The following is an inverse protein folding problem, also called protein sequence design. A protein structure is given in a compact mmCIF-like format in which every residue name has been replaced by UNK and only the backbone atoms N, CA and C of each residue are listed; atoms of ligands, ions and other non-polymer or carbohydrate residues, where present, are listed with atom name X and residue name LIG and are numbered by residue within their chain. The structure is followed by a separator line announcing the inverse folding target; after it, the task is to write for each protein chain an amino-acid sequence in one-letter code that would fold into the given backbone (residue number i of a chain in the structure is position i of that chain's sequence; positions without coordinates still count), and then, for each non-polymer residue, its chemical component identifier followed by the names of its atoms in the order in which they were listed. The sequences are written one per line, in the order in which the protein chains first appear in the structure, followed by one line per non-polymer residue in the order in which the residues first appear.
data_IF_719802604466
#
_entry.id   IF_719802604466
#
_cell.length_a   1.000
_cell.length_b   1.000
_cell.length_c   1.000
_cell.angle_alpha   90.00
_cell.angle_beta   90.00
_cell.angle_gamma   90.00
#
_symmetry.space_group_name_H-M   'P 1'
#
loop_
_entity.id
_entity.type
_entity.pdbx_description
1 polymer ?
#
# COMPACT_ATOMS: atom_id res chain seq x y z
N UNK A 1 65.55 8.00 -37.91
CA UNK A 1 66.04 7.43 -36.40
C UNK A 1 65.00 6.07 -36.06
N UNK A 2 63.95 5.69 -37.45
CA UNK A 2 64.52 4.00 -37.63
C UNK A 2 63.99 3.12 -36.65
N UNK A 3 63.65 2.34 -36.54
CA UNK A 3 62.42 1.85 -36.52
C UNK A 3 63.15 0.07 -35.07
N UNK A 4 62.15 0.21 -33.93
CA UNK A 4 62.30 -1.92 -33.76
C UNK A 4 61.88 -1.16 -31.99
N UNK A 5 60.95 -2.05 -31.35
CA UNK A 5 60.11 -3.70 -31.93
C UNK A 5 59.07 -3.56 -30.20
N UNK A 6 57.79 -3.77 -30.58
CA UNK A 6 57.27 -4.16 -29.01
C UNK A 6 57.18 -5.58 -29.14
N UNK A 7 58.25 -5.90 -27.83
CA UNK A 7 58.00 -7.61 -27.90
C UNK A 7 56.81 -8.00 -27.64
N UNK A 8 56.17 -9.10 -27.93
CA UNK A 8 55.12 -9.65 -27.35
C UNK A 8 56.08 -10.72 -26.46
N UNK A 9 55.52 -10.52 -24.25
CA UNK A 9 55.25 -11.11 -23.63
C UNK A 9 54.14 -11.66 -22.99
N UNK A 10 53.23 -12.33 -23.25
CA UNK A 10 52.26 -12.78 -22.47
C UNK A 10 52.53 -13.36 -21.30
N UNK A 11 52.45 -12.63 -19.98
CA UNK A 11 52.01 -13.13 -18.63
C UNK A 11 50.90 -12.72 -18.05
N UNK A 12 49.65 -14.03 -18.21
CA UNK A 12 48.63 -14.14 -17.56
C UNK A 12 49.10 -14.02 -16.15
N UNK A 13 49.06 -13.03 -15.66
CA UNK A 13 48.93 -12.39 -14.09
C UNK A 13 47.69 -13.08 -13.22
N UNK A 14 47.66 -14.58 -13.45
CA UNK A 14 46.94 -15.54 -12.57
C UNK A 14 47.08 -14.84 -11.01
N UNK A 15 46.17 -14.06 -10.85
CA UNK A 15 46.07 -13.37 -9.05
C UNK A 15 46.25 -15.02 -7.93
N UNK A 16 47.07 -14.49 -7.06
CA UNK A 16 47.24 -16.10 -6.54
C UNK A 16 45.64 -16.55 -6.00
N UNK A 17 45.46 -17.73 -5.86
CA UNK A 17 44.04 -18.24 -5.65
C UNK A 17 43.80 -17.84 -4.53
N UNK A 18 44.65 -17.57 -3.47
CA UNK A 18 43.80 -16.30 -2.20
C UNK A 18 43.43 -15.39 -2.58
N UNK A 19 43.80 -14.15 -3.17
CA UNK A 19 43.18 -13.26 -3.47
C UNK A 19 41.97 -13.47 -4.59
N UNK A 20 41.53 -14.33 -4.99
CA UNK A 20 40.49 -14.49 -6.28
C UNK A 20 39.58 -15.44 -4.98
N UNK A 21 40.16 -16.05 -3.73
CA UNK A 21 39.07 -16.35 -2.83
C UNK A 21 38.96 -15.25 -1.32
N UNK A 22 39.48 -14.14 -1.88
CA UNK A 22 38.98 -12.53 -1.16
C UNK A 22 37.76 -12.41 -1.92
N UNK A 23 38.09 -12.06 -3.30
CA UNK A 23 37.11 -11.28 -3.95
C UNK A 23 36.13 -11.86 -4.19
N UNK A 24 35.97 -13.28 -4.67
CA UNK A 24 34.51 -13.93 -4.31
C UNK A 24 33.89 -13.80 -2.89
N UNK A 25 34.46 -13.76 -1.59
CA UNK A 25 33.62 -13.57 -0.59
C UNK A 25 33.47 -12.33 -0.09
N UNK A 26 34.11 -10.95 -0.36
CA UNK A 26 33.94 -9.68 -0.58
C UNK A 26 32.51 -9.50 -1.20
N UNK A 27 31.98 -9.97 -2.79
CA UNK A 27 31.22 -10.13 -3.54
C UNK A 27 30.25 -10.70 -2.72
N UNK A 28 29.64 -12.13 -2.55
CA UNK A 28 29.29 -12.34 -1.54
C UNK A 28 28.71 -11.47 -0.30
N UNK A 29 29.72 -11.21 0.34
CA UNK A 29 29.35 -10.09 1.68
C UNK A 29 28.54 -9.27 1.14
N UNK A 30 28.97 -8.45 -0.28
CA UNK A 30 28.32 -7.46 -0.80
C UNK A 30 26.83 -7.86 -0.74
N UNK A 31 26.60 -9.14 -1.33
CA UNK A 31 25.15 -9.37 -2.10
C UNK A 31 24.79 -9.85 -0.61
N UNK A 32 25.16 -10.02 0.33
CA UNK A 32 24.35 -10.07 1.24
C UNK A 32 23.73 -9.25 2.30
N UNK A 33 24.69 -8.25 2.33
CA UNK A 33 24.65 -6.68 2.78
C UNK A 33 23.77 -5.42 2.36
N UNK A 34 23.43 -6.12 1.54
CA UNK A 34 22.30 -5.77 0.43
C UNK A 34 20.95 -6.59 1.18
N UNK A 35 20.99 -6.44 2.78
CA UNK A 35 19.58 -7.11 2.93
C UNK A 35 18.33 -5.49 2.31
N UNK A 36 17.65 -6.44 2.09
CA UNK A 36 16.48 -5.84 1.31
C UNK A 36 16.12 -4.94 3.03
N UNK A 37 16.23 -3.52 2.73
CA UNK A 37 15.56 -2.88 3.95
C UNK A 37 14.22 -3.00 3.78
N UNK A 38 13.31 -4.56 4.22
CA UNK A 38 12.42 -4.23 4.45
C UNK A 38 11.54 -2.80 4.53
N UNK A 39 10.70 -2.23 3.73
CA UNK A 39 10.00 -0.79 4.23
C UNK A 39 9.33 -1.40 5.35
N UNK A 40 9.30 -1.15 6.13
CA UNK A 40 8.50 -1.91 7.60
C UNK A 40 7.55 -0.78 7.84
N UNK A 41 6.15 -0.73 6.92
CA UNK A 41 4.91 0.35 7.22
C UNK A 41 3.83 -0.59 8.30
N UNK A 42 3.40 0.13 8.64
CA UNK A 42 1.70 0.05 9.16
C UNK A 42 1.00 0.61 9.30
N UNK A 43 -0.06 0.21 8.96
CA UNK A 43 -1.49 1.00 9.05
C UNK A 43 -1.72 2.14 9.91
N UNK A 44 -2.49 2.33 9.97
CA UNK A 44 -2.62 3.99 10.94
C UNK A 44 -4.49 3.36 10.52
N UNK A 45 -5.41 3.95 11.31
CA UNK A 45 -6.52 4.16 11.47
C UNK A 45 -6.82 5.44 12.13
N UNK A 46 -7.47 6.16 12.21
CA UNK A 46 -7.49 7.60 12.82
C UNK A 46 -9.01 7.81 12.51
N UNK A 47 -9.91 8.10 13.87
CA UNK A 47 -11.10 8.79 14.09
C UNK A 47 -11.27 9.94 15.12
N UNK A 48 -11.90 11.15 14.76
CA UNK A 48 -12.13 12.27 15.52
C UNK A 48 -13.44 12.60 16.25
N UNK A 49 -14.19 13.03 16.79
CA UNK A 49 -14.97 13.72 17.49
C UNK A 49 -14.89 14.89 16.76
N UNK A 50 -14.05 15.64 16.24
CA UNK A 50 -14.51 16.91 15.65
C UNK A 50 -14.80 16.66 13.75
N UNK A 51 -15.76 16.80 13.16
CA UNK A 51 -16.28 17.25 12.10
C UNK A 51 -15.47 17.31 11.18
N UNK A 52 -14.43 18.55 11.52
CA UNK A 52 -13.68 18.92 11.08
C UNK A 52 -12.66 18.71 10.27
N UNK A 53 -12.26 17.57 11.06
CA UNK A 53 -10.75 17.16 11.10
C UNK A 53 -10.94 16.28 9.91
N UNK A 54 -9.50 16.29 9.37
CA UNK A 54 -9.27 15.70 8.14
C UNK A 54 -10.17 16.02 6.46
N UNK A 55 -11.19 16.80 6.98
CA UNK A 55 -11.91 17.54 5.35
C UNK A 55 -11.10 18.01 4.19
N UNK A 56 -9.16 18.05 4.20
CA UNK A 56 -8.60 18.02 3.54
C UNK A 56 -7.36 17.10 3.19
N UNK A 57 -7.72 16.01 3.93
CA UNK A 57 -6.67 14.74 3.54
C UNK A 57 -6.70 14.44 2.21
N UNK A 58 -5.78 13.73 1.45
CA UNK A 58 -5.44 13.95 0.74
C UNK A 58 -6.05 12.90 0.26
N UNK A 59 -6.46 12.80 -1.30
CA UNK A 59 -7.24 10.94 -1.60
C UNK A 59 -5.53 10.09 -1.63
N UNK A 60 -5.88 9.24 -0.47
CA UNK A 60 -4.68 8.30 -0.31
C UNK A 60 -4.74 7.18 -1.55
N UNK A 61 -3.85 7.10 -2.68
CA UNK A 61 -3.98 6.49 -3.87
C UNK A 61 -3.24 4.43 -3.23
N UNK A 62 -3.50 3.77 -4.20
CA UNK A 62 -3.18 2.08 -3.80
C UNK A 62 -1.96 2.36 -4.00
N UNK A 63 -1.27 2.13 -2.98
CA UNK A 63 0.41 1.56 -2.89
C UNK A 63 1.16 3.22 -2.74
N UNK A 64 0.18 4.11 -2.20
CA UNK A 64 0.76 5.12 -1.40
C UNK A 64 1.17 4.50 -0.48
N UNK A 65 2.74 5.07 0.16
CA UNK A 65 3.39 5.32 1.01
C UNK A 65 3.00 6.25 2.29
N UNK A 66 1.99 6.58 2.85
CA UNK A 66 2.21 8.09 4.16
C UNK A 66 3.70 8.64 4.54
N UNK A 67 4.63 9.32 4.35
CA UNK A 67 5.37 10.20 4.90
C UNK A 67 5.62 10.73 6.10
N UNK A 68 6.03 10.43 7.52
CA UNK A 68 6.43 11.23 8.20
C UNK A 68 6.00 12.58 8.35
N UNK A 69 6.19 13.33 7.47
CA UNK A 69 5.75 14.63 7.47
C UNK A 69 4.87 14.79 6.84
N UNK A 70 3.79 14.10 6.11
CA UNK A 70 2.41 13.81 5.50
C UNK A 70 1.69 13.62 6.92
N UNK A 71 2.18 12.66 7.64
CA UNK A 71 1.24 11.53 8.58
C UNK A 71 0.86 13.06 10.04
N UNK A 72 2.22 13.91 10.08
CA UNK A 72 2.27 15.02 10.95
C UNK A 72 1.30 15.74 10.59
N UNK A 73 1.23 16.69 9.37
CA UNK A 73 0.92 17.47 8.84
C UNK A 73 -0.43 17.21 9.25
N UNK A 74 -1.11 15.74 9.01
CA UNK A 74 -2.75 15.35 9.54
C UNK A 74 -3.05 15.53 10.81
N UNK A 75 -2.01 15.70 11.70
CA UNK A 75 -2.04 15.25 13.14
C UNK A 75 -2.18 17.21 13.51
N UNK A 76 -2.02 18.29 12.45
CA UNK A 76 -1.54 19.59 13.04
C UNK A 76 -2.80 20.34 12.69
N UNK A 77 -3.72 19.69 13.18
CA UNK A 77 -5.55 20.38 12.92
C UNK A 77 -5.44 21.76 13.80
N UNK A 78 -6.43 22.14 13.43
CA UNK A 78 -6.91 23.50 14.12
C UNK A 78 -8.38 23.19 14.92
N UNK A 79 -7.53 21.92 15.52
CA UNK A 79 -8.70 21.41 17.14
C UNK A 79 -8.86 22.14 18.13
N UNK A 80 -9.77 22.23 18.61
CA UNK A 80 -10.63 23.04 20.43
C UNK A 80 -9.33 22.25 21.22
N UNK A 81 -8.80 23.86 21.91
CA UNK A 81 -7.59 23.21 23.13
C UNK A 81 -8.50 23.30 24.07
N UNK A 82 -8.05 22.57 25.32
CA UNK A 82 -6.62 21.62 24.86
C UNK A 82 -6.93 20.13 24.11
N UNK A 83 -6.21 20.00 23.20
CA UNK A 83 -5.96 18.75 22.42
C UNK A 83 -5.55 17.25 23.14
N UNK A 84 -6.76 16.31 22.77
CA UNK A 84 -6.55 15.08 23.35
C UNK A 84 -6.33 14.35 22.15
N UNK A 85 -4.92 14.10 22.21
CA UNK A 85 -4.93 12.69 21.55
C UNK A 85 -4.96 11.37 21.89
N UNK A 86 -5.39 10.30 21.83
CA UNK A 86 -5.68 8.71 22.36
C UNK A 86 -4.71 7.90 21.20
N UNK A 87 -3.69 7.02 21.33
CA UNK A 87 -3.36 6.23 20.84
C UNK A 87 -2.99 4.62 21.20
N UNK A 88 -4.24 3.98 20.49
CA UNK A 88 -4.21 2.60 20.14
C UNK A 88 -2.89 1.69 20.24
N UNK A 89 -2.28 0.97 20.76
CA UNK A 89 -0.69 0.87 20.00
C UNK A 89 -0.76 -0.99 20.09
N UNK A 90 -1.03 -1.95 19.26
CA UNK A 90 -0.71 -3.15 18.83
C UNK A 90 0.98 -3.35 18.83
N UNK A 91 1.16 -4.17 19.17
CA UNK A 91 2.57 -4.71 19.09
C UNK A 91 2.77 -5.40 18.01
N UNK A 92 2.06 -6.11 17.23
CA UNK A 92 2.24 -6.51 15.67
C UNK A 92 0.91 -6.01 14.73
N UNK A 93 0.83 -5.28 14.07
CA UNK A 93 -0.32 -4.98 13.01
C UNK A 93 -0.30 -4.52 11.25
N UNK A 94 -1.25 -5.04 10.49
CA UNK A 94 -0.80 -4.88 8.98
C UNK A 94 -2.13 -5.03 8.64
N UNK A 95 -2.64 -4.43 7.02
CA UNK A 95 -3.41 -4.16 6.86
C UNK A 95 -4.36 -5.88 6.14
N UNK A 96 -3.81 -6.64 6.30
CA UNK A 96 -3.81 -8.01 5.49
C UNK A 96 -5.04 -8.30 7.59
N UNK A 97 -4.45 -8.25 8.40
CA UNK A 97 -4.79 -8.60 9.33
C UNK A 97 -6.51 -8.23 10.05
N UNK A 98 -6.55 -6.94 9.13
CA UNK A 98 -7.83 -6.32 9.18
C UNK A 98 -9.07 -7.11 8.21
N UNK A 99 -8.34 -7.48 7.05
CA UNK A 99 -8.85 -7.79 6.00
C UNK A 99 -9.39 -9.71 6.17
N UNK A 100 -7.78 -9.90 7.51
CA UNK A 100 -8.05 -11.73 7.27
C UNK A 100 -9.16 -11.81 8.58
N UNK A 101 -8.84 -11.27 9.74
CA UNK A 101 -9.59 -11.47 10.85
C UNK A 101 -10.99 -10.82 10.81
N UNK A 102 -11.61 -10.23 9.88
CA UNK A 102 -13.06 -9.74 9.48
C UNK A 102 -13.87 -10.80 8.93
N UNK A 103 -13.08 -11.80 8.56
CA UNK A 103 -13.65 -12.70 7.41
C UNK A 103 -13.29 -14.16 8.60
N UNK A 104 -12.34 -14.29 8.92
CA UNK A 104 -12.45 -15.63 8.99
C UNK A 104 -12.95 -16.07 10.42
N UNK A 105 -13.17 -15.76 11.49
CA UNK A 105 -14.38 -16.19 12.45
C UNK A 105 -15.67 -16.03 12.31
N UNK A 106 -15.98 -17.45 11.81
CA UNK A 106 -17.53 -17.36 11.44
C UNK A 106 -18.27 -16.73 11.73
N UNK A 107 -19.61 -16.07 12.17
CA UNK A 107 -20.59 -15.06 11.75
C UNK A 107 -20.21 -14.01 13.25
N UNK A 108 -19.12 -13.95 13.59
CA UNK A 108 -18.38 -13.06 14.78
C UNK A 108 -17.16 -11.81 14.35
N UNK A 109 -17.62 -10.64 13.74
CA UNK A 109 -16.39 -10.28 13.63
C UNK A 109 -15.73 -9.48 14.93
N UNK A 110 -14.17 -10.21 14.76
CA UNK A 110 -13.61 -9.34 16.15
C UNK A 110 -13.12 -8.28 15.74
N UNK A 111 -13.15 -7.34 14.97
CA UNK A 111 -12.85 -5.99 14.94
C UNK A 111 -13.86 -5.14 14.90
N UNK A 112 -15.52 -5.28 14.92
CA UNK A 112 -16.61 -4.69 14.95
C UNK A 112 -17.05 -3.57 15.44
N UNK A 113 -16.21 -3.00 16.97
CA UNK A 113 -16.26 -1.84 17.78
C UNK A 113 -15.56 -1.17 16.73
N UNK A 114 -14.44 -1.48 16.50
CA UNK A 114 -13.22 -0.49 15.44
C UNK A 114 -13.99 -0.14 14.07
N UNK A 115 -14.39 -1.02 13.53
CA UNK A 115 -15.37 -0.83 12.21
C UNK A 115 -16.45 0.12 12.45
N UNK A 116 -17.15 -0.22 13.52
CA UNK A 116 -18.62 1.09 13.93
C UNK A 116 -18.61 1.98 14.16
N UNK A 117 -16.99 2.20 15.35
CA UNK A 117 -16.39 3.77 15.50
C UNK A 117 -16.02 4.27 13.79
N UNK A 118 -15.20 3.80 13.17
CA UNK A 118 -14.88 4.54 11.75
C UNK A 118 -16.09 5.06 10.87
N UNK A 119 -17.09 4.12 11.43
CA UNK A 119 -18.22 4.38 10.65
C UNK A 119 -19.24 5.58 10.65
N UNK A 120 -19.14 5.28 12.59
CA UNK A 120 -20.18 6.35 13.07
C UNK A 120 -19.70 7.99 13.76
N UNK A 121 -17.97 7.70 13.73
CA UNK A 121 -17.24 8.59 14.51
C UNK A 121 -17.60 9.95 13.14
N UNK A 122 -18.11 11.24 13.48
CA UNK A 122 -17.85 12.95 12.57
C UNK A 122 -17.06 12.62 11.55
N UNK A 123 -15.65 12.13 11.78
CA UNK A 123 -14.80 11.94 10.99
C UNK A 123 -13.76 10.65 11.04
N UNK A 124 -13.06 9.83 10.05
CA UNK A 124 -12.77 8.87 10.03
C UNK A 124 -11.39 9.28 8.90
N UNK A 125 -10.33 8.68 9.28
CA UNK A 125 -9.78 7.86 8.05
C UNK A 125 -8.71 6.80 8.51
N UNK A 126 -8.20 6.33 6.95
CA UNK A 126 -7.71 4.98 6.90
C UNK A 126 -6.27 5.29 6.38
N UNK A 127 -5.31 5.25 6.72
CA UNK A 127 -3.63 4.98 6.34
C UNK A 127 -3.60 4.17 6.12
N UNK A 128 -3.63 3.25 5.12
CA UNK A 128 -3.03 1.88 4.81
C UNK A 128 -1.61 1.57 5.28
N UNK A 129 -0.83 2.31 4.59
CA UNK A 129 0.66 2.49 4.97
C UNK A 129 1.38 3.25 5.55
N UNK A 130 1.92 3.41 6.41
CA UNK A 130 2.71 4.39 7.00
C UNK A 130 4.12 4.01 7.87
N UNK A 131 5.16 4.36 7.49
CA UNK A 131 6.54 4.07 7.96
C UNK A 131 6.34 3.80 8.76
N UNK A 132 6.46 2.71 10.10
CA UNK A 132 6.91 2.53 11.48
C UNK A 132 7.78 3.30 12.61
N UNK A 133 8.37 3.99 11.79
CA UNK A 133 9.75 5.24 12.38
C UNK A 133 8.72 6.10 12.72
N UNK A 134 8.08 6.67 12.11
CA UNK A 134 7.04 7.95 11.86
C UNK A 134 6.01 7.61 12.93
N UNK A 135 5.54 6.68 13.14
CA UNK A 135 4.63 5.96 14.23
C UNK A 135 5.08 6.03 15.82
N UNK A 136 6.29 5.48 15.90
CA UNK A 136 6.85 5.39 16.88
C UNK A 136 7.61 6.25 17.47
N UNK A 137 8.19 7.60 16.91
CA UNK A 137 8.40 8.60 17.45
C UNK A 137 7.39 10.13 17.09
N UNK A 138 6.24 9.80 16.84
CA UNK A 138 5.04 10.66 17.48
C UNK A 138 4.70 10.98 18.66
N UNK A 139 5.37 10.58 19.63
CA UNK A 139 5.56 11.04 20.79
C UNK A 139 6.86 11.89 21.29
N UNK A 140 7.65 11.85 20.48
CA UNK A 140 8.82 12.84 20.48
C UNK A 140 8.40 14.46 19.59
N UNK A 141 7.76 13.38 18.45
CA UNK A 141 7.47 14.75 17.92
C UNK A 141 6.15 15.76 18.27
N UNK A 142 5.43 15.12 19.19
CA UNK A 142 4.24 16.84 19.84
C UNK A 142 5.38 17.27 21.07
N UNK A 143 6.15 16.28 21.66
CA UNK A 143 6.95 17.46 22.76
C UNK A 143 7.54 18.39 21.99
N UNK A 144 8.02 18.48 21.09
CA UNK A 144 8.87 19.21 20.16
C UNK A 144 7.88 20.29 20.07
N UNK A 145 6.79 20.19 19.45
CA UNK A 145 5.92 21.22 19.13
C UNK A 145 5.38 22.00 20.31
N UNK A 146 5.01 21.38 21.50
CA UNK A 146 4.28 22.33 22.56
C UNK A 146 4.86 21.42 23.48
N UNK A 147 4.31 21.91 24.92
CA UNK A 147 4.33 21.38 26.37
C UNK A 147 3.47 20.04 26.69
N UNK A 148 3.21 18.75 25.79
CA UNK A 148 2.57 17.52 25.65
C UNK A 148 2.56 17.11 27.72
N UNK A 149 1.49 16.55 28.10
CA UNK A 149 1.25 15.04 29.45
C UNK A 149 0.97 14.17 28.37
N UNK A 150 2.42 13.19 28.56
CA UNK A 150 2.50 11.98 27.75
C UNK A 150 2.11 11.37 28.74
N UNK A 151 1.05 9.99 28.74
CA UNK A 151 1.19 9.34 29.46
C UNK A 151 0.45 7.60 29.09
N UNK A 152 1.58 6.52 29.01
CA UNK A 152 1.57 5.31 28.28
C UNK A 152 1.49 4.84 29.48
N UNK A 153 0.14 4.01 29.26
CA UNK A 153 -0.11 2.92 29.90
C UNK A 153 -0.70 1.46 29.15
N UNK A 154 -0.89 0.39 30.09
CA UNK A 154 -1.66 -0.91 29.20
C UNK A 154 -2.62 -0.85 29.48
N UNK A 155 -3.50 -0.19 30.57
CA UNK A 155 -5.22 -0.26 30.95
C UNK A 155 -5.39 1.05 31.65
N UNK A 156 -6.01 1.50 30.90
CA UNK A 156 -6.46 3.00 31.36
C UNK A 156 -7.98 2.79 31.70
N UNK A 157 -7.88 3.66 33.08
CA UNK A 157 -9.31 3.73 34.28
C UNK A 157 -9.86 5.14 33.51
N UNK A 158 -10.48 5.40 32.77
CA UNK A 158 -11.10 7.12 32.34
C UNK A 158 -11.73 7.58 33.47
N UNK A 159 -12.17 6.49 34.38
CA UNK A 159 -12.78 7.74 35.64
C UNK A 159 -11.62 8.32 36.70
N UNK A 160 -10.70 7.75 36.64
CA UNK A 160 -9.29 8.32 37.11
C UNK A 160 -8.19 9.13 36.43
N UNK A 161 -8.62 9.61 35.57
CA UNK A 161 -8.09 10.15 34.39
C UNK A 161 -8.25 11.92 34.67
N UNK A 162 -6.88 12.08 35.27
CA UNK A 162 -6.45 13.51 35.59
C UNK A 162 -6.11 14.02 34.62
N UNK A 163 -6.88 14.61 33.62
CA UNK A 163 -6.61 15.13 32.32
C UNK A 163 -5.68 16.55 32.72
N UNK A 164 -4.69 17.23 32.60
CA UNK A 164 -4.38 18.24 32.29
C UNK A 164 -5.28 19.39 31.56
N UNK A 165 -5.84 20.25 32.24
CA UNK A 165 -7.07 21.14 31.28
C UNK A 165 -6.45 22.29 30.35
N UNK A 166 -4.68 22.81 30.76
CA UNK A 166 -4.11 23.73 30.61
C UNK A 166 -3.40 23.43 29.43
N UNK A 167 -2.87 22.35 28.79
CA UNK A 167 -2.19 21.44 28.47
C UNK A 167 -2.76 20.37 27.84
N UNK A 168 -2.17 19.95 25.83
CA UNK A 168 -2.57 19.23 25.37
C UNK A 168 -2.12 17.23 25.78
N UNK A 169 -2.81 16.96 25.51
CA UNK A 169 -2.67 15.20 26.70
C UNK A 169 -2.87 14.28 25.32
N UNK A 170 -1.36 12.94 25.52
CA UNK A 170 -1.11 12.34 24.63
C UNK A 170 -1.70 10.85 25.20
N UNK A 171 -2.62 9.92 25.16
CA UNK A 171 -2.71 9.22 26.28
C UNK A 171 -2.32 7.55 25.24
N UNK A 172 -1.20 6.63 25.22
CA UNK A 172 -0.85 5.41 25.12
C UNK A 172 -1.19 4.20 25.23
N UNK A 173 -2.02 3.68 24.75
CA UNK A 173 -2.91 2.86 25.45
C UNK A 173 -1.81 1.55 24.77
N UNK A 174 -1.30 0.75 25.40
CA UNK A 174 -0.81 -0.51 25.21
C UNK A 174 -2.02 -1.93 24.81
N UNK A 175 -2.03 -2.21 23.72
CA UNK A 175 -2.90 -3.81 23.99
C UNK A 175 -2.39 -4.70 24.00
N UNK A 176 -3.16 -6.15 24.25
CA UNK A 176 -2.60 -7.27 24.56
C UNK A 176 -1.96 -7.67 23.04
N UNK A 177 -0.38 -8.32 23.61
CA UNK A 177 0.00 -8.77 22.25
C UNK A 177 -0.37 -10.08 21.68
N UNK A 178 -0.86 -10.13 20.24
CA UNK A 178 -1.44 -11.00 19.56
C UNK A 178 -0.54 -12.24 19.35
N UNK A 179 -1.09 -13.73 20.12
CA UNK A 179 -0.70 -14.46 19.84
C UNK A 179 -0.92 -15.36 18.37
N UNK A 180 0.31 -14.96 17.23
CA UNK A 180 0.59 -15.40 15.94
C UNK A 180 0.94 -16.85 15.41
N UNK A 181 0.83 -18.05 16.78
CA UNK A 181 1.25 -19.37 16.10
C UNK A 181 -0.05 -19.92 16.62
N UNK A 182 -1.49 -19.40 16.17
CA UNK A 182 -2.45 -19.90 16.58
C UNK A 182 -4.05 -18.59 15.68
N UNK A 183 -4.67 -18.52 14.98
CA UNK A 183 -5.34 -18.32 14.26
C UNK A 183 -7.10 -18.17 15.39
N UNK A 184 -6.97 -18.84 15.55
CA UNK A 184 -8.26 -18.97 16.81
C UNK A 184 -7.84 -17.78 18.05
N UNK A 185 -6.68 -18.54 18.38
CA UNK A 185 -6.62 -17.42 19.55
C UNK A 185 -6.17 -16.26 19.14
N UNK A 186 -5.20 -15.53 18.19
CA UNK A 186 -5.20 -14.30 17.74
C UNK A 186 -6.35 -14.13 17.34
N UNK A 187 -7.59 -14.40 16.53
CA UNK A 187 -8.74 -13.68 16.53
C UNK A 187 -9.41 -13.57 17.63
N UNK A 188 -9.45 -14.51 18.70
CA UNK A 188 -10.21 -14.02 20.41
C UNK A 188 -9.43 -12.62 21.06
N UNK A 189 -8.13 -12.86 20.97
CA UNK A 189 -7.70 -11.49 21.48
C UNK A 189 -7.80 -10.24 20.74
N UNK A 190 -7.64 -10.24 18.94
CA UNK A 190 -8.01 -9.38 18.46
C UNK A 190 -9.62 -8.75 19.05
N UNK A 191 -10.75 -9.85 19.30
CA UNK A 191 -11.92 -9.32 19.93
C UNK A 191 -11.82 -8.86 21.17
N UNK A 192 -11.20 -9.29 21.79
CA UNK A 192 -11.09 -8.49 23.22
C UNK A 192 -10.22 -7.26 23.21
N UNK A 193 -8.88 -6.85 22.48
CA UNK A 193 -8.79 -5.80 22.01
C UNK A 193 -9.79 -4.71 21.46
N UNK A 194 -10.37 -5.24 20.89
CA UNK A 194 -11.64 -4.71 20.12
C UNK A 194 -12.83 -3.47 21.17
N UNK A 195 -12.96 -4.78 21.81
CA UNK A 195 -13.93 -4.39 22.72
C UNK A 195 -12.98 -3.14 24.23
N UNK A 196 -11.99 -3.47 23.94
CA UNK A 196 -11.31 -2.85 25.02
C UNK A 196 -11.34 -1.06 24.39
N UNK A 197 -11.03 -1.26 23.11
CA UNK A 197 -11.12 -0.04 22.24
C UNK A 197 -12.57 0.56 22.34
N UNK A 198 -13.57 -0.09 21.86
CA UNK A 198 -14.74 0.23 21.97
C UNK A 198 -15.12 0.50 23.34
N UNK A 199 -14.90 0.28 24.18
CA UNK A 199 -15.16 0.52 25.75
C UNK A 199 -14.56 1.81 26.12
N UNK A 200 -13.63 2.49 25.72
CA UNK A 200 -12.36 3.53 26.64
C UNK A 200 -12.54 4.42 25.17
N UNK A 201 -13.17 4.42 24.23
CA UNK A 201 -13.80 5.43 23.14
C UNK A 201 -14.88 5.95 23.89
N UNK A 202 -16.26 4.68 23.64
CA UNK A 202 -17.30 5.13 24.43
C UNK A 202 -16.99 5.95 25.85
N UNK A 203 -16.55 5.31 26.40
CA UNK A 203 -16.72 5.94 28.21
C UNK A 203 -15.51 7.29 27.72
N UNK A 204 -14.55 7.58 27.00
CA UNK A 204 -14.15 9.42 26.94
C UNK A 204 -15.61 10.22 25.70
N UNK A 205 -16.20 9.76 25.37
CA UNK A 205 -17.46 10.56 24.41
C UNK A 205 -18.29 10.83 25.38
N UNK A 206 -18.74 9.90 26.66
CA UNK A 206 -19.76 9.65 27.19
C UNK A 206 -19.37 10.62 28.82
N UNK A 207 -18.04 11.06 28.41
CA UNK A 207 -17.48 12.14 29.63
C UNK A 207 -17.38 13.12 28.87
N UNK A 208 -17.40 13.53 27.89
CA UNK A 208 -17.85 14.79 26.89
C UNK A 208 -16.70 15.18 26.66
N UNK A 209 -15.02 14.19 26.62
CA UNK A 209 -14.46 14.41 25.52
C UNK A 209 -14.11 14.79 24.39
N UNK A 210 -13.70 15.73 23.53
CA UNK A 210 -13.24 15.93 22.46
C UNK A 210 -11.83 15.15 22.22
N UNK A 211 -11.78 14.26 21.44
CA UNK A 211 -10.66 13.61 20.73
C UNK A 211 -10.14 13.16 19.57
N UNK A 212 -8.75 12.81 19.40
CA UNK A 212 -8.53 12.20 17.61
C UNK A 212 -7.99 10.91 18.77
N UNK A 213 -8.23 9.99 18.20
CA UNK A 213 -7.98 8.65 18.08
C UNK A 213 -7.02 8.07 17.21
N UNK A 214 -5.77 6.91 16.83
CA UNK A 214 -4.90 6.89 16.06
C UNK A 214 -4.77 5.19 17.03
N UNK A 215 -5.08 4.31 16.02
CA UNK A 215 -5.13 2.76 16.29
C UNK A 215 -4.06 2.41 15.00
N UNK A 216 -2.73 1.86 15.43
CA UNK A 216 -1.78 1.28 14.95
C UNK A 216 -1.28 0.11 15.76
N UNK A 217 0.05 -0.41 15.21
CA UNK A 217 0.94 -1.05 15.25
C UNK A 217 2.42 -0.66 15.47
N UNK A 218 3.21 -1.17 16.14
CA UNK A 218 4.63 -0.83 16.64
C UNK A 218 5.85 -1.48 15.31
N UNK A 219 4.95 -2.66 15.11
CA UNK A 219 5.73 -3.08 13.83
C UNK A 219 4.61 -3.81 12.80
N UNK A 220 5.04 -4.13 11.50
CA UNK A 220 4.02 -4.87 10.88
C UNK A 220 4.22 -6.36 11.19
N UNK A 221 2.78 -6.85 10.69
CA UNK A 221 2.55 -8.19 11.08
C UNK A 221 2.81 -8.67 9.76
N UNK A 222 3.59 -10.53 10.20
CA UNK A 222 3.24 -11.45 9.38
C UNK A 222 2.77 -12.31 9.24
N UNK A 223 1.35 -12.41 8.35
CA UNK A 223 0.42 -13.10 8.06
C UNK A 223 1.02 -14.24 7.71
N UNK A 224 1.36 -15.10 7.76
CA UNK A 224 1.80 -16.63 6.79
C UNK A 224 0.75 -16.58 5.92
N UNK A 225 0.67 -16.35 4.90
CA UNK A 225 -0.19 -16.54 4.04
C UNK A 225 0.19 -18.15 3.09
N UNK A 226 -0.06 -19.41 3.41
CA UNK A 226 -0.32 -20.21 2.99
C UNK A 226 -0.80 -20.04 1.32
N UNK A 227 -0.30 -20.73 0.26
CA UNK A 227 -0.82 -20.18 -1.36
C UNK A 227 -2.32 -20.33 -1.56
N UNK A 228 -2.24 -21.79 -0.72
CA UNK A 228 -4.28 -22.28 -0.33
C UNK A 228 -4.67 -20.91 -0.18
N UNK A 229 -4.19 -20.03 0.87
CA UNK A 229 -5.20 -19.04 1.65
C UNK A 229 -5.24 -17.33 0.45
N UNK A 230 -4.30 -17.51 -0.42
CA UNK A 230 -4.36 -16.49 -1.45
C UNK A 230 -5.33 -16.95 -2.87
N UNK A 231 -5.55 -18.41 -2.69
CA UNK A 231 -6.93 -18.47 -3.62
C UNK A 231 -7.94 -18.86 -2.92
N UNK A 232 -7.86 -19.14 -1.76
CA UNK A 232 -9.40 -18.44 -0.95
C UNK A 232 -10.11 -16.93 -0.46
N UNK A 233 -9.44 -16.24 -0.24
CA UNK A 233 -8.73 -15.02 0.20
C UNK A 233 -9.37 -14.09 -1.12
N UNK A 234 -10.42 -14.32 -1.92
CA UNK A 234 -10.72 -13.58 -2.82
C UNK A 234 -10.58 -11.89 -2.73
N UNK A 235 -9.78 -11.82 -3.06
CA UNK A 235 -9.37 -10.20 -3.38
C UNK A 235 -10.71 -9.65 -4.22
N UNK A 236 -11.62 -9.51 -3.99
CA UNK A 236 -13.08 -9.13 -4.56
C UNK A 236 -12.58 -7.68 -4.56
N UNK A 237 -12.16 -6.69 -4.96
CA UNK A 237 -12.10 -5.45 -5.06
C UNK A 237 -13.16 -5.35 -4.88
N UNK A 238 -13.52 -4.28 -3.51
CA UNK A 238 -15.06 -3.95 -3.73
C UNK A 238 -15.67 -3.06 -5.15
N UNK A 239 -16.24 -4.22 -5.68
CA UNK A 239 -17.00 -3.63 -6.88
C UNK A 239 -18.12 -2.59 -6.19
N UNK A 240 -17.47 -1.55 -6.30
CA UNK A 240 -19.28 -0.42 -6.40
C UNK A 240 -19.82 -0.64 -7.63
N UNK A 241 -20.66 -1.04 -7.74
CA UNK A 241 -21.99 -0.80 -8.72
C UNK A 241 -21.31 -2.02 -9.60
N UNK A 242 -22.25 -3.13 -9.60
CA UNK A 242 -22.40 -3.94 -10.88
C UNK A 242 -22.50 -3.83 -11.98
N UNK A 243 -22.10 -2.36 -12.89
CA UNK A 243 -22.15 -2.21 -14.01
C UNK A 243 -20.69 -2.40 -14.58
N UNK A 244 -19.71 -3.25 -14.24
CA UNK A 244 -18.46 -3.51 -15.30
C UNK A 244 -18.99 -3.79 -16.41
N UNK A 245 -19.04 -2.91 -17.24
CA UNK A 245 -19.42 -2.81 -18.68
C UNK A 245 -18.66 -3.67 -19.24
N UNK A 246 -17.18 -3.84 -19.55
CA UNK A 246 -16.27 -4.38 -19.99
C UNK A 246 -15.42 -5.16 -19.39
N UNK A 247 -14.78 -6.56 -20.04
CA UNK A 247 -13.84 -7.57 -19.52
C UNK A 247 -12.31 -6.84 -19.93
N UNK A 248 -11.64 -6.80 -19.58
CA UNK A 248 -10.52 -6.69 -19.81
C UNK A 248 -9.67 -7.64 -20.53
N UNK A 249 -8.85 -6.66 -21.52
CA UNK A 249 -8.77 -7.78 -22.68
C UNK A 249 -6.97 -8.27 -22.31
N UNK A 250 -6.92 -9.46 -22.90
CA UNK A 250 -5.97 -10.59 -22.18
C UNK A 250 -4.88 -10.63 -23.47
N UNK A 251 -3.86 -10.51 -23.28
CA UNK A 251 -2.77 -10.97 -24.60
C UNK A 251 -2.16 -12.46 -23.67
N UNK A 252 -2.06 -13.08 -24.32
CA UNK A 252 -1.32 -14.32 -24.10
C UNK A 252 0.00 -14.41 -25.34
N UNK A 253 1.38 -14.87 -25.08
CA UNK A 253 2.50 -15.40 -25.53
C UNK A 253 2.44 -16.34 -25.87
N UNK A 254 1.42 -17.16 -26.65
CA UNK A 254 1.45 -18.42 -27.05
C UNK A 254 1.36 -19.61 -25.90
N UNK A 255 1.03 -19.25 -24.90
CA UNK A 255 0.73 -19.95 -23.87
C UNK A 255 -0.29 -20.21 -22.68
N UNK A 256 -0.95 -20.59 -22.15
CA UNK A 256 -1.73 -20.38 -21.46
C UNK A 256 -1.92 -19.34 -20.36
N UNK A 257 -1.01 -18.60 -20.46
CA UNK A 257 -0.63 -18.02 -19.01
C UNK A 257 -0.64 -16.72 -19.67
N UNK A 258 -1.54 -15.51 -19.24
CA UNK A 258 -1.81 -14.15 -19.36
C UNK A 258 -0.67 -13.23 -19.08
N UNK A 259 -0.45 -12.76 -20.18
CA UNK A 259 1.04 -12.20 -20.18
C UNK A 259 0.98 -10.56 -19.86
N UNK A 260 0.05 -9.56 -21.24
CA UNK A 260 -0.28 -8.36 -20.91
C UNK A 260 -1.90 -8.34 -20.63
N UNK A 261 -2.33 -7.51 -19.56
CA UNK A 261 -3.60 -7.57 -19.35
C UNK A 261 -3.61 -5.93 -19.48
N UNK A 262 -5.04 -5.59 -20.32
CA UNK A 262 -5.17 -4.15 -20.58
C UNK A 262 -6.63 -3.58 -20.17
N UNK A 263 -6.71 -1.89 -19.35
CA UNK A 263 -8.20 -2.20 -19.19
C UNK A 263 -8.15 -0.68 -19.26
N UNK A 264 -9.17 -0.42 -20.07
CA UNK A 264 -9.82 0.96 -19.76
C UNK A 264 -11.46 1.21 -19.88
N UNK A 265 -12.49 2.10 -19.49
CA UNK A 265 -13.49 2.67 -19.76
C UNK A 265 -13.72 3.09 -21.02
N UNK A 266 -12.65 3.98 -21.74
CA UNK A 266 -12.95 4.26 -23.06
C UNK A 266 -11.54 4.21 -23.66
N UNK A 267 -12.23 3.99 -24.95
CA UNK A 267 -10.70 3.97 -26.11
C UNK A 267 -10.99 4.64 -27.14
N UNK A 268 -10.55 6.08 -26.98
CA UNK A 268 -10.69 7.04 -28.27
C UNK A 268 -9.86 7.63 -28.63
N UNK A 269 -9.61 7.78 -30.18
CA UNK A 269 -8.42 8.16 -30.83
C UNK A 269 -8.59 8.85 -31.56
N UNK A 270 -7.93 10.16 -31.60
CA UNK A 270 -8.06 11.38 -32.69
C UNK A 270 -6.95 11.39 -33.59
N UNK A 271 -7.50 10.89 -34.99
CA UNK A 271 -6.46 11.47 -36.25
C UNK A 271 -6.60 12.20 -36.88
N UNK A 272 -5.73 13.52 -36.95
CA UNK A 272 -5.77 14.16 -37.87
C UNK A 272 -6.50 15.56 -36.96
N UNK A 273 -7.40 15.90 -35.64
CA UNK A 273 -7.29 16.53 -34.89
C UNK A 273 -9.10 16.83 -35.28
N UNK A 274 -9.78 15.40 -36.63
CA UNK A 274 -11.16 16.15 -36.87
C UNK A 274 -11.53 14.37 -36.97
N UNK A 275 -11.05 13.25 -36.65
CA UNK A 275 -11.31 11.67 -37.22
C UNK A 275 -11.31 11.41 -35.58
N UNK A 276 -12.41 11.44 -35.06
CA UNK A 276 -12.69 10.22 -33.79
C UNK A 276 -13.09 9.18 -33.85
N UNK A 277 -12.27 8.39 -33.46
CA UNK A 277 -12.33 6.76 -33.80
C UNK A 277 -12.50 6.06 -32.39
N UNK A 278 -13.67 5.54 -31.89
CA UNK A 278 -14.31 5.01 -30.24
C UNK A 278 -13.71 3.08 -30.85
N UNK A 279 -12.78 2.66 -30.51
CA UNK A 279 -12.02 1.47 -30.34
C UNK A 279 -12.54 0.82 -29.10
N UNK A 280 -13.33 1.57 -28.57
CA UNK A 280 -13.75 0.58 -26.67
C UNK A 280 -14.51 -0.63 -27.29
N UNK A 281 -15.63 -0.46 -28.13
CA UNK A 281 -16.33 -1.57 -28.74
C UNK A 281 -15.52 -2.76 -29.10
N UNK A 282 -14.65 -2.57 -30.12
CA UNK A 282 -13.71 -3.38 -30.68
C UNK A 282 -12.75 -4.33 -29.69
N UNK A 283 -12.00 -3.48 -28.81
CA UNK A 283 -11.32 -3.89 -27.69
C UNK A 283 -11.28 -4.52 -26.60
N UNK A 284 -12.69 -3.99 -25.97
CA UNK A 284 -13.05 -4.28 -24.36
C UNK A 284 -14.62 -5.45 -24.42
N UNK A 285 -15.12 -5.19 -25.27
CA UNK A 285 -16.85 -5.96 -25.56
C UNK A 285 -16.75 -6.89 -26.27
N UNK A 286 -16.43 -6.49 -27.01
CA UNK A 286 -16.11 -8.22 -28.52
C UNK A 286 -14.89 -7.85 -28.94
N UNK A 287 -13.55 -8.30 -28.35
CA UNK A 287 -11.98 -8.31 -28.36
C UNK A 287 -12.24 -8.99 -30.11
N UNK A 288 -12.23 -8.03 -31.21
CA UNK A 288 -11.56 -8.10 -32.51
C UNK A 288 -10.64 -7.79 -33.23
N UNK A 289 -9.67 -7.51 -32.31
CA UNK A 289 -8.67 -6.89 -32.63
C UNK A 289 -7.76 -7.85 -32.61
N UNK A 290 -6.36 -7.69 -33.80
CA UNK A 290 -5.82 -8.54 -33.81
C UNK A 290 -4.02 -8.14 -32.73
N UNK A 291 -3.94 -9.21 -31.61
CA UNK A 291 -2.52 -9.02 -30.52
C UNK A 291 -1.90 -9.66 -31.17
N UNK A 292 -1.73 -10.32 -32.45
CA UNK A 292 -0.62 -11.07 -32.43
C UNK A 292 0.73 -10.82 -32.77
N UNK A 293 0.88 -9.65 -33.33
CA UNK A 293 2.69 -9.06 -32.79
C UNK A 293 3.05 -8.61 -31.32
N UNK A 294 2.18 -8.67 -30.46
CA UNK A 294 2.53 -8.32 -29.03
C UNK A 294 3.82 -9.38 -28.44
N UNK A 295 5.11 -8.90 -27.84
CA UNK A 295 5.81 -9.54 -27.94
C UNK A 295 6.01 -9.57 -26.21
N UNK A 296 6.00 -10.90 -25.23
CA UNK A 296 6.31 -10.84 -24.09
C UNK A 296 7.89 -11.46 -23.47
N UNK A 297 8.64 -10.48 -23.32
CA UNK A 297 9.90 -11.55 -23.02
C UNK A 297 10.78 -10.34 -21.22
N UNK A 298 11.29 -10.83 -20.55
CA UNK A 298 11.40 -10.81 -19.74
C UNK A 298 12.23 -9.53 -19.65
N UNK A 299 12.46 -8.96 -20.45
CA UNK A 299 13.56 -7.03 -20.25
C UNK A 299 12.51 -6.34 -21.24
N UNK A 300 11.59 -6.96 -22.16
CA UNK A 300 10.71 -6.13 -23.12
C UNK A 300 9.49 -6.46 -22.83
N UNK A 301 8.39 -5.67 -22.68
CA UNK A 301 7.26 -5.84 -23.38
C UNK A 301 6.68 -4.81 -24.33
N UNK A 302 6.32 -6.06 -25.33
CA UNK A 302 5.31 -4.45 -26.23
C UNK A 302 4.29 -5.33 -26.57
N UNK A 303 3.08 -4.09 -26.47
CA UNK A 303 1.80 -4.70 -26.82
C UNK A 303 1.43 -4.19 -28.33
N UNK A 304 1.03 -5.17 -28.82
CA UNK A 304 0.82 -4.64 -30.62
C UNK A 304 -0.84 -4.44 -30.81
N UNK A 305 -1.91 -3.84 -30.83
CA UNK A 305 -3.05 -3.77 -31.19
C UNK A 305 -3.65 -3.27 -32.98
N UNK A 306 -3.63 -4.01 -33.76
CA UNK A 306 -3.93 -4.16 -35.13
C UNK A 306 -5.58 -4.11 -35.27
N UNK A 307 -5.89 -2.97 -35.91
CA UNK A 307 -7.64 -2.91 -35.99
C UNK A 307 -7.79 -2.84 -37.50
N UNK A 308 -8.37 -3.74 -38.46
CA UNK A 308 -8.45 -3.68 -39.88
C UNK A 308 -10.28 -2.51 -39.75
N UNK A 309 -10.27 -1.30 -40.14
CA UNK A 309 -11.34 -0.63 -39.89
C UNK A 309 -11.64 -0.25 -41.51
N UNK A 310 -12.99 -0.11 -41.32
CA UNK A 310 -13.88 0.35 -43.06
C UNK A 310 -14.36 1.41 -43.42
N UNK A 311 -13.72 2.28 -42.50
CA UNK A 311 -14.12 3.68 -42.31
C UNK A 311 -13.06 4.73 -43.09
N UNK A 312 -13.29 5.40 -44.18
CA UNK A 312 -12.50 6.53 -44.86
C UNK A 312 -11.02 6.20 -44.72
N UNK A 313 -10.29 6.39 -46.13
CA UNK A 313 -8.84 6.45 -46.23
C UNK A 313 -8.12 5.46 -44.89
N UNK A 314 -8.38 4.49 -44.01
CA UNK A 314 -7.75 3.96 -43.08
C UNK A 314 -8.15 2.37 -43.11
N UNK A 315 -7.11 1.42 -43.86
CA UNK A 315 -7.58 0.53 -44.21
C UNK A 315 -6.87 -0.57 -42.92
N UNK A 316 -6.30 -0.36 -42.31
CA UNK A 316 -5.40 -0.56 -40.92
C UNK A 316 -5.18 0.52 -40.06
N UNK A 317 -5.33 0.38 -38.60
CA UNK A 317 -4.53 0.98 -37.55
C UNK A 317 -3.84 0.15 -36.91
N UNK A 318 -2.18 0.40 -36.45
CA UNK A 318 -1.49 -0.24 -35.57
C UNK A 318 -0.94 0.39 -34.43
N UNK A 319 -1.54 0.06 -33.16
CA UNK A 319 -1.36 0.78 -32.15
C UNK A 319 -0.02 0.47 -31.04
N UNK A 320 1.01 0.69 -31.31
CA UNK A 320 2.48 -0.15 -30.32
C UNK A 320 2.73 0.80 -29.13
N UNK A 321 2.23 -0.17 -27.80
CA UNK A 321 2.98 0.40 -26.78
C UNK A 321 4.13 -0.50 -25.83
N UNK A 322 4.71 0.09 -25.70
CA UNK A 322 6.30 -0.23 -25.67
C UNK A 322 6.35 0.04 -24.20
N UNK A 323 7.31 -1.28 -23.65
CA UNK A 323 7.71 -0.63 -21.91
C UNK A 323 9.27 -0.97 -22.09
N UNK A 324 9.76 -0.57 -21.90
CA UNK A 324 11.40 -0.66 -21.66
C UNK A 324 12.35 -1.11 -20.42
N UNK A 325 11.04 -0.43 -19.33
CA UNK A 325 11.93 -1.59 -18.42
C UNK A 325 10.89 -1.21 -16.67
N UNK A 326 10.18 -1.88 -17.03
CA UNK A 326 9.52 -2.84 -15.19
C UNK A 326 8.58 -1.64 -14.28
N UNK A 327 8.62 -0.21 -15.15
CA UNK A 327 7.99 0.52 -13.93
C UNK A 327 7.28 1.45 -15.44
N UNK A 328 6.04 1.43 -15.26
CA UNK A 328 4.45 2.82 -15.75
C UNK A 328 5.11 3.23 -17.15
N UNK A 329 4.33 2.71 -18.28
CA UNK A 329 4.48 2.82 -19.79
C UNK A 329 5.33 3.75 -20.84
N UNK A 330 6.12 3.35 -21.07
CA UNK A 330 7.15 4.17 -21.63
C UNK A 330 7.12 4.44 -23.27
N UNK A 331 6.42 5.35 -23.64
CA UNK A 331 5.97 5.77 -24.94
C UNK A 331 4.19 4.70 -25.55
N UNK A 332 3.59 5.43 -26.28
CA UNK A 332 3.04 4.58 -27.59
C UNK A 332 3.00 5.34 -28.83
N UNK A 333 3.20 4.51 -29.97
CA UNK A 333 3.72 4.85 -30.87
C UNK A 333 2.50 4.44 -31.99
N UNK A 334 1.37 5.64 -32.98
CA UNK A 334 0.53 4.86 -33.81
C UNK A 334 1.20 4.82 -35.28
N UNK A 335 1.15 3.88 -35.92
CA UNK A 335 1.10 3.30 -37.12
C UNK A 335 -0.05 3.68 -37.91
N UNK A 336 0.06 4.58 -39.05
CA UNK A 336 -1.06 4.41 -40.08
C UNK A 336 -0.77 3.96 -41.29
#
# INVERSE_FOLDING_TARGET
MTYLALRDHSSSSFLPADMQLLSWLLLLFCICASGVNSLSHVPVLLWSTESSAWSLAPIVNAGHITSGHEFYKLLEEDAPKPKLIVMFLQDTLSIDDFTYYSTVYGNENPLQNVQHILDTSPSSLILPSVDKKTVGNLPNYLKKQDDWNIVDVDHLNVSSLEMNKDKPNLIIIRLQSIPRSNEKSAAKVFGENDKHIGRITRKLKNHGFHFTAIYTGVKPSKVVKSFDMVYKTGRELLATDSTVSYTPLNVTNGSDVSCILIYATQFIITVNKSLELDLTNITFEVPSVDTSSSECSASNTTLSLVYSLSEKDLNSLEIRIKDATHKFLSSAEILL
#
